data_IF_207887185366
#
_entry.id   IF_207887185366
#
_cell.length_a   1.000
_cell.length_b   1.000
_cell.length_c   1.000
_cell.angle_alpha   90.00
_cell.angle_beta   90.00
_cell.angle_gamma   90.00
#
_symmetry.space_group_name_H-M   'P 1'
#
loop_
_entity.id
_entity.type
_entity.pdbx_description
1 polymer ?
#
# COMPACT_ATOMS: atom_id res chain seq x y z
N UNK A 1 -14.13 6.12 9.19
CA UNK A 1 -14.30 5.32 7.97
C UNK A 1 -15.22 4.35 8.46
N UNK A 2 -15.84 3.49 7.57
CA UNK A 2 -16.90 2.74 7.26
C UNK A 2 -15.92 1.54 7.55
N UNK A 3 -15.58 -0.10 8.74
CA UNK A 3 -14.55 -0.59 8.54
C UNK A 3 -15.74 -1.97 8.57
N UNK A 4 -15.29 -3.04 7.45
CA UNK A 4 -16.71 -4.18 7.44
C UNK A 4 -16.14 -5.00 7.96
N UNK A 5 -16.74 -5.59 9.18
CA UNK A 5 -16.48 -6.51 10.95
C UNK A 5 -16.45 -8.01 10.43
N UNK A 6 -16.80 -8.41 8.74
CA UNK A 6 -16.88 -10.18 8.26
C UNK A 6 -16.64 -10.24 7.49
N UNK A 7 -16.66 -11.44 6.84
CA UNK A 7 -16.73 -11.86 5.23
C UNK A 7 -18.78 -12.34 5.38
N UNK A 8 -19.29 -11.34 4.97
CA UNK A 8 -20.55 -12.18 4.60
C UNK A 8 -21.93 -11.13 4.79
N UNK A 9 -21.79 -9.98 5.18
CA UNK A 9 -22.85 -9.01 5.80
C UNK A 9 -22.75 -7.66 5.21
N UNK A 10 -23.36 -6.58 5.51
CA UNK A 10 -23.38 -5.26 5.32
C UNK A 10 -23.62 -4.54 6.65
N UNK A 11 -22.64 -5.41 7.96
CA UNK A 11 -22.25 -5.09 9.51
C UNK A 11 -20.91 -4.24 9.09
N UNK A 12 -20.95 -3.27 9.66
CA UNK A 12 -19.99 -2.28 9.33
C UNK A 12 -19.72 -1.54 10.54
N UNK A 13 -18.89 -1.26 11.64
CA UNK A 13 -18.68 -0.32 12.16
C UNK A 13 -18.05 1.27 11.99
N UNK A 14 -18.98 2.31 12.20
CA UNK A 14 -18.03 3.76 11.83
C UNK A 14 -17.12 4.16 13.11
N UNK A 15 -15.55 4.29 12.51
CA UNK A 15 -14.47 4.17 13.61
C UNK A 15 -13.91 5.40 13.10
N UNK A 16 -13.61 6.18 14.16
CA UNK A 16 -12.32 8.20 13.78
C UNK A 16 -11.00 7.40 13.30
N UNK A 17 -11.04 8.15 12.29
CA UNK A 17 -9.74 8.18 11.66
C UNK A 17 -8.94 9.72 11.87
N UNK A 18 -7.75 9.29 11.20
CA UNK A 18 -6.56 10.36 11.07
C UNK A 18 -5.37 10.29 9.81
N UNK A 19 -5.33 10.99 9.64
CA UNK A 19 -4.22 11.30 8.27
C UNK A 19 -3.13 11.43 9.14
N UNK A 20 -2.07 9.94 8.90
CA UNK A 20 -0.53 10.05 8.91
C UNK A 20 -0.16 11.40 9.41
N UNK A 21 0.67 12.06 8.59
CA UNK A 21 0.83 13.42 8.41
C UNK A 21 -0.24 14.80 9.61
N UNK A 22 -1.11 14.76 9.73
CA UNK A 22 -1.74 15.12 10.90
C UNK A 22 -0.92 14.74 11.40
N UNK A 23 -1.49 13.24 12.26
CA UNK A 23 -1.05 12.70 13.31
C UNK A 23 0.58 13.06 13.47
N UNK A 24 1.31 12.87 12.83
CA UNK A 24 2.79 13.30 13.03
C UNK A 24 3.40 14.53 13.01
N UNK A 25 2.19 15.76 12.98
CA UNK A 25 2.71 17.46 12.51
C UNK A 25 3.34 17.86 13.88
N UNK A 26 3.44 17.71 15.09
CA UNK A 26 3.81 18.17 16.13
C UNK A 26 5.30 16.72 16.48
N UNK A 27 5.66 15.94 15.94
CA UNK A 27 6.42 14.59 16.21
C UNK A 27 7.54 15.05 15.78
N UNK A 28 8.41 15.05 16.05
CA UNK A 28 10.12 15.01 15.51
C UNK A 28 10.51 13.75 15.23
N UNK A 29 9.55 12.56 14.39
CA UNK A 29 9.39 11.01 14.39
C UNK A 29 10.53 11.11 13.09
N UNK A 30 11.41 10.48 12.60
CA UNK A 30 11.92 9.78 11.57
C UNK A 30 11.35 8.40 11.74
N UNK A 31 10.89 8.56 9.98
CA UNK A 31 10.08 7.17 9.92
C UNK A 31 11.08 6.15 8.81
N UNK A 32 11.40 5.23 9.45
CA UNK A 32 12.77 3.96 8.62
C UNK A 32 12.04 3.08 8.16
N UNK A 33 10.60 2.69 8.81
CA UNK A 33 9.68 1.79 7.87
C UNK A 33 8.80 1.84 8.02
N UNK A 34 7.99 1.61 6.65
CA UNK A 34 6.21 1.42 7.66
C UNK A 34 5.64 -0.15 6.72
N UNK A 35 4.72 -0.43 7.01
CA UNK A 35 4.12 -1.74 6.64
C UNK A 35 2.72 -1.06 6.96
N UNK A 36 2.06 -1.55 5.51
CA UNK A 36 0.89 -1.51 5.35
C UNK A 36 -0.16 -2.48 5.16
N UNK A 37 -1.32 -2.93 5.83
CA UNK A 37 -1.64 -4.06 5.96
C UNK A 37 -3.30 -4.23 6.48
N UNK A 38 -3.92 -3.12 5.86
CA UNK A 38 -4.92 -2.56 6.11
C UNK A 38 -6.47 -2.98 5.23
N UNK A 39 -6.27 -4.02 4.71
CA UNK A 39 -7.22 -4.94 4.10
C UNK A 39 -8.12 -4.01 3.47
N UNK A 40 -7.80 -3.29 2.33
CA UNK A 40 -8.32 -2.66 1.25
C UNK A 40 -8.63 -1.45 1.17
N UNK A 41 -7.70 -0.67 2.04
CA UNK A 41 -8.26 1.09 2.38
C UNK A 41 -6.21 1.82 2.65
N UNK A 42 -5.49 0.80 1.56
CA UNK A 42 -4.23 1.32 1.27
C UNK A 42 -4.04 2.49 0.50
N UNK A 43 -4.96 2.83 -0.30
CA UNK A 43 -4.82 4.22 -1.41
C UNK A 43 -5.64 5.33 -0.42
N UNK A 44 -6.50 5.38 0.45
CA UNK A 44 -6.82 6.48 1.62
C UNK A 44 -5.41 6.51 2.34
N UNK A 45 -4.55 5.70 2.46
CA UNK A 45 -3.67 5.87 3.77
C UNK A 45 -2.60 6.06 3.13
N UNK A 46 -2.17 5.65 1.86
CA UNK A 46 -1.09 6.54 1.11
C UNK A 46 -1.63 7.56 1.07
N UNK A 47 -2.93 8.36 0.37
CA UNK A 47 -2.86 9.92 0.16
C UNK A 47 -2.64 10.55 1.59
N UNK A 48 -3.43 9.82 2.93
CA UNK A 48 -3.27 10.65 4.17
C UNK A 48 -1.30 10.48 4.87
N UNK A 49 -0.40 10.33 4.11
CA UNK A 49 1.41 10.37 4.70
C UNK A 49 1.95 10.64 3.44
N UNK A 50 1.79 11.51 2.76
CA UNK A 50 2.70 11.67 1.60
C UNK A 50 3.62 12.71 2.12
N UNK A 51 3.21 13.55 3.08
CA UNK A 51 4.23 14.29 3.72
C UNK A 51 5.50 13.59 4.59
N UNK A 52 5.22 12.42 5.27
CA UNK A 52 5.92 11.63 5.78
C UNK A 52 6.53 10.74 4.56
N UNK A 53 6.06 10.46 3.90
CA UNK A 53 6.98 9.89 2.52
C UNK A 53 8.07 10.62 2.06
N UNK A 54 7.49 12.30 1.66
CA UNK A 54 8.14 12.91 1.09
C UNK A 54 9.52 13.65 1.61
N UNK A 55 9.43 13.22 3.07
CA UNK A 55 11.08 14.15 3.87
C UNK A 55 11.66 12.85 4.42
N UNK A 56 10.93 11.68 4.59
CA UNK A 56 11.71 10.47 4.80
C UNK A 56 12.76 9.82 3.51
N UNK A 57 13.62 10.35 2.67
CA UNK A 57 14.50 9.48 1.96
C UNK A 57 15.24 7.99 1.61
N UNK A 58 14.86 7.68 2.80
CA UNK A 58 15.61 6.16 2.82
C UNK A 58 14.33 5.14 3.96
N UNK A 59 13.31 5.64 3.30
CA UNK A 59 12.43 4.35 4.41
C UNK A 59 11.74 3.63 3.46
N UNK A 60 11.88 2.27 3.68
CA UNK A 60 11.00 0.94 3.27
C UNK A 60 9.50 0.86 3.67
N UNK A 61 8.96 0.63 2.64
CA UNK A 61 7.61 0.57 2.36
C UNK A 61 7.15 -0.68 2.15
N UNK A 62 6.60 -1.43 2.65
CA UNK A 62 5.52 -3.12 2.75
C UNK A 62 4.07 -2.38 2.26
N UNK A 63 3.59 -2.93 1.72
CA UNK A 63 1.91 -2.57 1.43
C UNK A 63 1.75 -4.02 0.93
N UNK A 64 0.17 -4.50 1.48
CA UNK A 64 -0.50 -5.47 0.91
C UNK A 64 -1.40 -4.98 -0.07
N UNK A 65 -1.62 -5.30 -1.17
CA UNK A 65 -2.72 -5.28 -2.56
C UNK A 65 -4.13 -6.45 -2.27
N UNK A 66 -4.97 -5.78 -2.28
CA UNK A 66 -6.11 -6.37 -2.75
C UNK A 66 -6.76 -6.13 -3.71
N UNK A 67 -6.43 -6.47 -5.33
CA UNK A 67 -7.00 -5.34 -6.15
C UNK A 67 -8.54 -4.82 -5.96
N UNK A 68 -9.43 -6.14 -5.60
CA UNK A 68 -11.11 -6.03 -5.54
C UNK A 68 -11.09 -4.90 -4.46
N UNK A 69 -10.69 -4.88 -3.24
CA UNK A 69 -10.90 -3.90 -1.81
C UNK A 69 -10.06 -2.62 -1.80
N UNK A 70 -9.52 -2.43 -2.93
CA UNK A 70 -8.52 -1.04 -2.84
C UNK A 70 -9.43 -0.46 -4.09
N UNK A 71 -10.53 -0.75 -5.50
CA UNK A 71 -11.24 -0.30 -5.95
C UNK A 71 -12.37 0.08 -5.43
N UNK A 72 -12.89 -0.67 -4.08
CA UNK A 72 -14.09 0.09 -3.21
C UNK A 72 -13.38 1.12 -2.73
N UNK A 73 -12.67 2.00 -2.72
CA UNK A 73 -12.21 2.76 -1.80
C UNK A 73 -12.51 3.89 -3.02
N UNK A 74 -12.22 4.18 -4.58
CA UNK A 74 -12.57 4.71 -5.41
C UNK A 74 -10.87 5.24 -6.02
N UNK A 75 -10.00 4.54 -5.46
CA UNK A 75 -8.89 4.37 -5.94
C UNK A 75 -8.72 3.44 -6.72
N UNK A 76 -7.86 3.42 -7.74
CA UNK A 76 -7.55 2.25 -9.08
C UNK A 76 -6.36 1.88 -8.57
N UNK A 77 -5.98 0.28 -8.65
CA UNK A 77 -4.82 -0.18 -8.19
C UNK A 77 -3.43 0.42 -9.12
N UNK A 78 -3.94 1.18 -10.18
CA UNK A 78 -2.57 1.72 -11.05
C UNK A 78 -2.28 2.91 -10.74
N UNK A 79 -3.25 3.55 -10.17
CA UNK A 79 -3.37 5.04 -9.91
C UNK A 79 -2.39 4.59 -8.13
N UNK A 80 -2.63 4.09 -7.66
CA UNK A 80 -2.02 3.57 -6.05
C UNK A 80 -0.55 3.48 -6.23
N UNK A 81 -0.08 2.68 -7.73
CA UNK A 81 1.24 2.34 -8.11
C UNK A 81 1.85 3.97 -8.43
N UNK A 82 1.28 4.41 -9.44
CA UNK A 82 1.47 5.69 -10.18
C UNK A 82 1.81 7.22 -8.89
N UNK A 83 1.33 6.59 -7.63
CA UNK A 83 1.03 7.64 -6.82
C UNK A 83 3.17 7.29 -6.17
N UNK A 84 3.03 6.03 -5.53
CA UNK A 84 4.36 5.40 -5.00
C UNK A 84 5.49 5.80 -5.95
N UNK A 85 5.47 5.80 -7.18
CA UNK A 85 6.19 6.16 -8.63
C UNK A 85 6.77 7.64 -8.34
N UNK A 86 5.22 8.68 -8.10
CA UNK A 86 5.74 10.18 -8.27
C UNK A 86 6.30 10.32 -6.90
N UNK A 87 6.61 9.69 -6.12
CA UNK A 87 7.01 9.88 -4.64
C UNK A 87 8.44 9.60 -4.51
N UNK A 88 8.95 8.70 -5.80
CA UNK A 88 10.10 8.11 -6.25
C UNK A 88 10.62 6.73 -6.10
N UNK A 89 9.36 6.12 -5.41
CA UNK A 89 9.93 4.67 -5.23
C UNK A 89 9.43 3.76 -6.08
N UNK A 90 10.96 2.65 -6.52
CA UNK A 90 10.95 1.70 -6.89
C UNK A 90 10.15 0.84 -6.81
N UNK A 91 9.05 0.17 -7.47
CA UNK A 91 8.12 -0.92 -6.43
C UNK A 91 8.42 -2.61 -7.09
N UNK A 92 8.19 -2.99 -5.97
CA UNK A 92 9.12 -4.46 -6.47
C UNK A 92 7.64 -5.54 -5.57
N UNK A 93 7.28 -6.71 -6.70
CA UNK A 93 6.18 -7.55 -5.96
C UNK A 93 7.19 -8.62 -4.94
N UNK A 94 6.55 -9.11 -4.07
CA UNK A 94 7.31 -9.91 -3.17
C UNK A 94 6.48 -11.42 -3.62
N UNK A 95 7.28 -12.16 -4.26
CA UNK A 95 7.42 -13.53 -4.50
C UNK A 95 7.12 -14.65 -4.06
N UNK A 96 5.88 -15.46 -3.35
CA UNK A 96 6.56 -16.12 -2.03
C UNK A 96 6.95 -17.64 -2.45
N UNK A 97 7.38 -17.57 -4.06
CA UNK A 97 8.27 -19.13 -4.73
C UNK A 97 8.76 -19.50 -3.92
N UNK A 98 9.46 -20.90 -3.91
CA UNK A 98 10.51 -21.58 -2.24
C UNK A 98 11.55 -21.68 -3.58
N UNK A 99 11.92 -21.22 -5.02
CA UNK A 99 13.06 -21.42 -5.76
C UNK A 99 14.16 -20.43 -4.90
N UNK A 100 15.14 -21.45 -3.99
CA UNK A 100 16.53 -20.49 -3.33
C UNK A 100 17.18 -20.05 -4.12
N UNK A 101 17.15 -20.18 -5.34
CA UNK A 101 18.19 -19.69 -6.32
C UNK A 101 18.15 -18.45 -7.32
N UNK A 102 16.48 -17.96 -6.78
CA UNK A 102 16.15 -16.70 -7.59
C UNK A 102 15.72 -15.73 -6.59
N UNK A 103 15.28 -14.23 -7.03
CA UNK A 103 15.17 -13.36 -6.24
C UNK A 103 13.76 -13.64 -5.78
N UNK A 104 13.46 -13.14 -4.72
CA UNK A 104 12.19 -13.18 -4.00
C UNK A 104 11.42 -11.83 -4.60
N UNK A 105 12.11 -11.08 -5.25
CA UNK A 105 11.41 -9.17 -5.47
C UNK A 105 11.24 -8.88 -7.47
N UNK A 106 10.66 -8.96 -8.01
CA UNK A 106 10.24 -8.99 -9.58
C UNK A 106 9.95 -6.90 -9.62
N UNK A 107 10.73 -6.44 -9.89
CA UNK A 107 10.43 -4.96 -10.09
C UNK A 107 9.24 -4.83 -10.94
N UNK A 108 8.34 -4.48 -10.64
CA UNK A 108 7.22 -4.03 -11.44
C UNK A 108 6.74 -2.00 -11.80
N UNK A 109 6.31 -1.99 -12.72
CA UNK A 109 5.69 -1.13 -13.14
C UNK A 109 4.27 -0.29 -13.20
N UNK A 110 3.81 1.45 -12.81
CA UNK A 110 2.31 0.76 -12.87
C UNK A 110 1.44 0.39 -14.03
N UNK A 111 1.67 0.68 -15.39
CA UNK A 111 1.29 0.08 -16.56
C UNK A 111 0.90 -1.61 -16.14
N UNK A 112 1.59 -2.03 -15.54
CA UNK A 112 1.73 -3.76 -15.37
C UNK A 112 0.95 -3.87 -14.33
N UNK A 113 0.17 -3.39 -13.50
CA UNK A 113 -0.71 -3.40 -12.65
C UNK A 113 -1.49 -4.73 -13.09
N UNK A 114 -2.36 -4.65 -14.02
CA UNK A 114 -3.70 -5.53 -14.64
C UNK A 114 -2.91 -7.08 -14.56
N UNK A 115 -1.48 -6.95 -14.74
CA UNK A 115 -1.08 -8.31 -15.33
C UNK A 115 -0.66 -8.85 -13.99
N UNK A 116 0.17 -8.00 -13.12
CA UNK A 116 1.05 -8.35 -11.96
C UNK A 116 -0.16 -8.80 -10.86
N UNK A 117 -1.64 -8.33 -10.87
CA UNK A 117 -2.18 -8.76 -10.33
C UNK A 117 -3.59 -9.56 -10.68
N UNK A 118 -2.96 -10.29 -12.03
CA UNK A 118 -3.96 -11.17 -12.29
C UNK A 118 -4.24 -12.50 -11.82
N UNK A 119 -5.31 -12.97 -11.35
CA UNK A 119 -5.35 -14.26 -10.25
C UNK A 119 -5.29 -14.10 -9.21
N UNK A 120 -4.93 -12.94 -8.79
CA UNK A 120 -4.66 -12.91 -7.50
C UNK A 120 -5.71 -12.58 -6.69
N UNK A 121 -6.14 -12.93 -5.66
CA UNK A 121 -6.56 -12.46 -4.27
C UNK A 121 -6.46 -11.49 -3.38
N UNK A 122 -4.63 -11.82 -3.15
CA UNK A 122 -3.68 -10.61 -2.59
C UNK A 122 -2.40 -10.76 -2.98
N UNK A 123 -1.26 -9.97 -2.84
CA UNK A 123 -0.40 -9.78 -2.90
C UNK A 123 0.27 -8.45 -2.05
N UNK A 124 1.98 -8.96 -2.01
CA UNK A 124 2.52 -7.90 -1.63
C UNK A 124 3.74 -7.40 -2.17
N UNK A 125 3.67 -6.07 -1.63
CA UNK A 125 5.05 -5.20 -2.63
C UNK A 125 5.67 -4.35 -0.83
N UNK A 126 7.08 -4.30 -1.70
CA UNK A 126 8.05 -3.79 -1.22
C UNK A 126 8.40 -2.68 -2.44
N UNK A 127 8.58 -1.25 -1.54
CA UNK A 127 8.97 0.01 -1.68
C UNK A 127 10.04 0.35 -1.38
N UNK A 128 11.07 1.22 -2.45
CA UNK A 128 12.07 1.44 -1.56
C UNK A 128 12.53 2.56 -3.48
N UNK A 129 13.12 3.77 -2.61
CA UNK A 129 13.70 4.74 -3.31
C UNK A 129 15.23 5.18 -2.99
#
# INVERSE_FOLDING_TARGET
MRIQLWRGGSNYVEVETVKLDEYFKDKNSKVDVIKMDIEGAEGLALEGMQKILSVNKNIKFFSEIIPTRLEKTGINGENYLNMLTYLGFNIYEIIEEKDKNKSNLKLINPSQFKEFVKEKIVTNIFCTK
#
